data_IF_641682030627
#
_entry.id   IF_641682030627
#
_cell.length_a   1.000
_cell.length_b   1.000
_cell.length_c   1.000
_cell.angle_alpha   90.00
_cell.angle_beta   90.00
_cell.angle_gamma   90.00
#
_symmetry.space_group_name_H-M   'P 1'
#
loop_
_entity.id
_entity.type
_entity.pdbx_description
1 polymer ?
#
# COMPACT_ATOMS: atom_id res chain seq x y z
N UNK A 1 -16.78 0.17 -41.04
CA UNK A 1 -17.47 1.12 -40.49
C UNK A 1 -16.43 1.77 -39.02
N UNK A 2 -16.10 3.07 -38.95
CA UNK A 2 -15.27 3.83 -38.10
C UNK A 2 -15.85 3.86 -36.53
N UNK A 3 -15.40 3.21 -35.77
CA UNK A 3 -15.99 3.15 -34.60
C UNK A 3 -15.81 4.80 -33.65
N UNK A 4 -16.82 5.26 -33.55
CA UNK A 4 -17.24 6.45 -33.05
C UNK A 4 -16.63 6.20 -31.57
N UNK A 5 -15.36 7.05 -31.40
CA UNK A 5 -15.10 6.83 -30.00
C UNK A 5 -15.90 7.51 -28.92
N UNK A 6 -16.63 6.88 -28.23
CA UNK A 6 -17.62 7.31 -27.06
C UNK A 6 -16.97 7.81 -26.26
N UNK A 7 -16.84 8.58 -25.90
CA UNK A 7 -16.33 9.71 -24.64
C UNK A 7 -16.29 8.70 -23.53
N UNK A 8 -15.36 7.69 -23.20
CA UNK A 8 -15.91 6.88 -22.42
C UNK A 8 -15.75 7.31 -20.57
N UNK A 9 -17.29 8.00 -20.31
CA UNK A 9 -17.13 8.39 -19.24
C UNK A 9 -16.89 7.72 -17.81
N UNK A 10 -16.91 6.25 -18.32
CA UNK A 10 -16.52 5.11 -17.16
C UNK A 10 -15.06 5.32 -16.76
N UNK A 11 -14.16 5.97 -17.70
CA UNK A 11 -12.42 6.27 -17.17
C UNK A 11 -12.37 7.51 -16.32
N UNK A 12 -13.23 8.56 -16.86
CA UNK A 12 -13.55 9.27 -16.33
C UNK A 12 -13.98 9.58 -14.46
N UNK A 13 -14.86 8.43 -14.07
CA UNK A 13 -15.38 7.89 -13.31
C UNK A 13 -14.42 7.40 -12.65
N UNK A 14 -13.76 6.36 -12.80
CA UNK A 14 -12.44 5.90 -12.04
C UNK A 14 -11.42 6.40 -11.72
N UNK A 15 -11.39 7.76 -12.58
CA UNK A 15 -9.87 8.24 -11.69
C UNK A 15 -10.84 9.38 -11.05
N UNK A 16 -12.05 9.64 -10.93
CA UNK A 16 -12.46 10.79 -9.98
C UNK A 16 -13.29 10.36 -8.96
N UNK A 17 -13.40 8.48 -8.45
CA UNK A 17 -14.07 7.96 -7.73
C UNK A 17 -13.05 8.44 -6.51
N UNK A 18 -11.63 8.15 -6.40
CA UNK A 18 -11.26 7.82 -5.20
C UNK A 18 -11.26 9.72 -4.66
N UNK A 19 -11.52 10.45 -5.52
CA UNK A 19 -11.44 12.25 -5.20
C UNK A 19 -13.11 12.37 -4.25
N UNK A 20 -13.89 11.98 -5.02
CA UNK A 20 -15.31 12.00 -4.46
C UNK A 20 -15.36 11.35 -3.22
N UNK A 21 -14.43 10.24 -2.99
CA UNK A 21 -15.15 9.09 -1.69
C UNK A 21 -13.88 9.80 -0.49
N UNK A 22 -12.56 10.96 -0.81
CA UNK A 22 -12.56 11.87 -0.08
C UNK A 22 -13.01 13.01 0.90
N UNK A 23 -13.70 13.27 -0.17
CA UNK A 23 -14.60 14.69 0.00
C UNK A 23 -15.37 14.11 0.95
N UNK A 24 -16.21 13.03 0.50
CA UNK A 24 -17.25 11.89 1.29
C UNK A 24 -16.64 11.68 2.55
N UNK A 25 -15.63 11.18 2.93
CA UNK A 25 -15.29 11.13 4.14
C UNK A 25 -14.86 12.41 5.22
N UNK A 26 -14.50 13.39 4.11
CA UNK A 26 -14.37 14.52 5.15
C UNK A 26 -15.74 15.23 5.41
N UNK A 27 -16.68 14.85 4.69
CA UNK A 27 -18.11 15.73 4.86
C UNK A 27 -18.57 14.73 6.19
N UNK A 28 -18.73 13.33 5.91
CA UNK A 28 -19.16 13.07 6.68
C UNK A 28 -18.20 12.88 8.45
N UNK A 29 -17.08 12.92 8.46
CA UNK A 29 -15.87 12.89 9.59
C UNK A 29 -16.61 14.62 9.54
N UNK A 30 -16.94 15.68 9.00
CA UNK A 30 -17.26 17.25 9.67
C UNK A 30 -18.49 17.15 10.41
N UNK A 31 -19.40 16.34 10.02
CA UNK A 31 -20.76 15.51 10.78
C UNK A 31 -20.20 15.02 11.96
N UNK A 32 -19.78 14.31 12.34
CA UNK A 32 -19.35 13.51 13.49
C UNK A 32 -18.27 14.87 14.32
N UNK A 33 -17.83 15.32 13.92
CA UNK A 33 -16.86 16.68 14.35
C UNK A 33 -17.84 17.53 15.10
N UNK A 34 -18.90 18.08 14.63
CA UNK A 34 -19.93 18.56 14.65
C UNK A 34 -20.76 17.95 15.60
N UNK A 35 -21.38 16.54 15.84
CA UNK A 35 -21.91 16.38 16.88
C UNK A 35 -21.30 16.10 18.33
N UNK A 36 -19.96 16.19 18.16
CA UNK A 36 -19.30 15.94 19.21
C UNK A 36 -19.00 17.25 19.54
N UNK A 37 -19.47 18.80 19.39
CA UNK A 37 -19.39 19.59 19.93
C UNK A 37 -18.31 20.63 19.19
N UNK A 38 -17.43 20.09 18.50
CA UNK A 38 -15.85 20.58 18.00
C UNK A 38 -16.79 21.31 16.68
N UNK A 39 -15.23 21.87 16.65
CA UNK A 39 -15.47 22.80 15.18
C UNK A 39 -14.16 22.24 14.40
N UNK A 40 -15.26 21.34 13.15
CA UNK A 40 -14.58 20.54 11.70
C UNK A 40 -13.64 21.54 11.26
N UNK A 41 -13.65 22.58 10.70
CA UNK A 41 -12.51 23.55 10.00
C UNK A 41 -11.56 23.51 11.20
N UNK A 42 -11.56 23.60 12.27
CA UNK A 42 -10.23 23.97 13.28
C UNK A 42 -9.48 22.54 13.12
N UNK A 43 -10.56 21.37 13.36
CA UNK A 43 -9.56 19.96 13.47
C UNK A 43 -9.45 19.84 12.21
N UNK A 44 -9.60 19.35 11.18
CA UNK A 44 -9.18 19.83 9.92
C UNK A 44 -7.49 20.47 9.46
N UNK A 45 -7.75 21.34 9.82
CA UNK A 45 -6.79 22.62 9.55
C UNK A 45 -5.74 22.27 10.79
N UNK A 46 -5.79 21.56 12.15
CA UNK A 46 -4.98 21.06 12.46
C UNK A 46 -4.42 19.18 12.29
N UNK A 47 -5.35 18.57 11.79
CA UNK A 47 -4.99 17.46 11.09
C UNK A 47 -4.42 17.36 9.98
N UNK A 48 -4.37 18.16 9.08
CA UNK A 48 -3.64 18.45 8.04
C UNK A 48 -2.08 19.08 8.16
N UNK A 49 -2.24 20.25 9.28
CA UNK A 49 -1.01 20.78 10.25
C UNK A 49 0.47 19.85 10.53
N UNK A 50 -0.37 18.74 11.20
CA UNK A 50 0.45 17.68 11.35
C UNK A 50 0.67 16.70 10.88
N UNK A 51 0.18 16.26 9.70
CA UNK A 51 0.59 15.39 8.48
C UNK A 51 0.87 15.81 7.54
N UNK A 52 1.17 17.37 7.26
CA UNK A 52 1.68 17.94 5.95
C UNK A 52 2.55 19.10 6.45
N UNK A 53 2.65 19.65 7.73
CA UNK A 53 3.25 20.85 7.83
C UNK A 53 4.51 20.69 8.19
N UNK A 54 5.14 20.03 8.34
CA UNK A 54 6.49 19.26 8.52
C UNK A 54 7.15 17.91 8.20
N UNK A 55 8.53 17.74 8.74
CA UNK A 55 9.04 16.29 8.00
C UNK A 55 8.62 15.29 8.71
N UNK A 56 8.43 15.39 9.98
CA UNK A 56 8.25 14.72 10.74
C UNK A 56 6.51 14.03 9.94
N UNK A 57 5.50 14.82 9.99
CA UNK A 57 4.22 14.85 9.35
C UNK A 57 4.14 13.87 7.90
N UNK A 58 5.18 14.41 6.75
CA UNK A 58 5.99 13.74 5.67
C UNK A 58 6.09 12.32 5.95
N UNK A 59 6.94 12.51 6.83
CA UNK A 59 7.55 10.94 7.28
C UNK A 59 6.46 9.74 7.21
N UNK A 60 5.65 10.52 8.82
CA UNK A 60 4.38 9.60 8.93
C UNK A 60 3.47 9.29 7.71
N UNK A 61 3.05 10.29 7.33
CA UNK A 61 2.00 10.05 5.97
C UNK A 61 2.72 8.73 5.02
N UNK A 62 3.93 8.70 4.39
CA UNK A 62 4.74 7.90 3.97
C UNK A 62 5.12 6.45 4.12
N UNK A 63 5.37 7.10 5.48
CA UNK A 63 5.41 5.45 5.86
C UNK A 63 4.07 4.96 6.39
N UNK A 64 2.93 5.51 6.27
CA UNK A 64 1.46 4.58 6.42
C UNK A 64 1.25 4.38 5.27
N UNK A 65 1.14 5.23 4.05
CA UNK A 65 0.75 5.21 2.70
C UNK A 65 1.67 4.56 2.11
N UNK A 66 3.15 3.72 2.59
CA UNK A 66 4.04 3.11 1.41
C UNK A 66 3.56 1.33 1.51
N UNK A 67 3.18 1.08 2.83
CA UNK A 67 2.79 -0.63 2.78
C UNK A 67 0.75 -0.26 1.89
N UNK A 68 0.50 0.48 2.28
CA UNK A 68 -0.95 0.13 1.57
C UNK A 68 -0.80 0.13 0.64
N UNK A 69 0.35 1.07 -0.34
CA UNK A 69 0.00 1.33 -1.63
C UNK A 69 0.44 -0.11 -2.27
N UNK A 70 1.69 -0.85 -1.67
CA UNK A 70 2.82 -1.72 -2.52
C UNK A 70 1.97 -2.91 -2.01
N UNK A 71 1.30 -3.34 -1.05
CA UNK A 71 0.78 -4.33 -0.75
C UNK A 71 -0.63 -4.31 -1.84
N UNK A 72 -1.45 -3.30 -2.37
CA UNK A 72 -2.42 -2.91 -3.25
C UNK A 72 -2.09 -3.59 -4.73
N UNK A 73 -0.37 -2.57 -4.64
CA UNK A 73 0.11 -2.79 -6.21
C UNK A 73 0.40 -4.58 -6.70
N UNK A 74 0.88 -5.47 -5.21
CA UNK A 74 1.03 -7.35 -5.24
C UNK A 74 -0.16 -7.27 -5.55
N UNK A 75 -1.15 -7.51 -5.35
CA UNK A 75 -2.60 -7.88 -5.84
C UNK A 75 -3.16 -7.59 -6.80
N UNK A 76 -2.81 -6.54 -7.64
CA UNK A 76 -3.17 -6.12 -8.45
C UNK A 76 -1.83 -6.35 -9.64
N UNK A 77 -0.81 -6.28 -9.49
CA UNK A 77 0.08 -7.17 -10.43
C UNK A 77 0.17 -8.65 -10.71
N UNK A 78 -0.48 -9.94 -9.72
CA UNK A 78 -0.75 -11.05 -9.16
C UNK A 78 -1.96 -11.18 -10.06
N UNK A 79 -2.94 -10.38 -10.25
CA UNK A 79 -3.87 -10.74 -10.95
C UNK A 79 -3.90 -10.24 -12.60
N UNK A 80 -3.41 -9.47 -13.14
CA UNK A 80 -2.49 -9.47 -14.23
C UNK A 80 -1.80 -10.32 -14.70
N UNK A 81 -1.35 -11.37 -13.89
CA UNK A 81 -0.65 -12.76 -14.48
C UNK A 81 -1.59 -13.74 -14.42
N UNK A 82 -2.80 -13.53 -14.06
CA UNK A 82 -4.14 -14.74 -13.87
C UNK A 82 -3.78 -15.34 -12.93
N UNK A 83 -2.71 -14.95 -11.21
CA UNK A 83 -2.78 -15.88 -10.31
C UNK A 83 -3.05 -14.86 -9.62
N UNK A 84 -3.90 -15.82 -7.88
CA UNK A 84 -4.30 -14.82 -6.84
C UNK A 84 -3.20 -14.94 -6.25
N UNK A 85 -2.64 -13.52 -5.46
CA UNK A 85 -1.53 -13.60 -4.10
C UNK A 85 -2.46 -13.73 -3.09
N UNK A 86 -2.97 -14.57 -2.23
CA UNK A 86 -3.50 -14.30 -0.99
C UNK A 86 -2.39 -13.88 0.04
N UNK A 87 -1.28 -14.95 -0.10
CA UNK A 87 0.05 -14.87 0.83
C UNK A 87 0.50 -13.15 1.04
N UNK A 88 0.01 -12.14 0.52
CA UNK A 88 0.39 -10.61 0.15
C UNK A 88 1.04 -10.04 1.78
N UNK A 89 0.16 -10.43 2.85
CA UNK A 89 0.33 -9.82 4.14
C UNK A 89 1.17 -10.68 4.93
N UNK A 90 1.75 -12.06 4.54
CA UNK A 90 2.84 -13.09 5.37
C UNK A 90 4.17 -12.61 4.16
N UNK A 91 3.73 -12.01 3.06
CA UNK A 91 5.38 -10.96 2.14
C UNK A 91 5.59 -10.18 2.66
N UNK A 92 4.55 -9.48 3.50
CA UNK A 92 4.64 -7.91 4.15
C UNK A 92 5.39 -8.32 5.34
N UNK A 93 4.88 -9.63 5.94
CA UNK A 93 5.59 -10.05 7.32
C UNK A 93 6.67 -10.44 7.40
N UNK A 94 7.21 -11.64 6.36
CA UNK A 94 8.70 -11.93 6.35
C UNK A 94 9.67 -10.82 5.76
N UNK A 95 8.87 -9.67 4.75
CA UNK A 95 9.69 -8.54 4.00
C UNK A 95 10.21 -7.91 5.24
N UNK A 96 9.00 -7.19 6.19
CA UNK A 96 9.74 -6.45 7.20
C UNK A 96 10.63 -6.96 8.50
N UNK A 97 10.12 -8.30 8.36
CA UNK A 97 11.07 -8.93 9.57
C UNK A 97 12.59 -9.17 9.13
N UNK A 98 13.10 -9.38 7.65
CA UNK A 98 14.09 -9.24 6.94
C UNK A 98 15.14 -8.02 7.37
N UNK A 99 14.15 -7.11 6.44
CA UNK A 99 14.96 -5.69 6.71
C UNK A 99 14.84 -5.24 8.25
N UNK A 100 14.31 -5.80 8.90
CA UNK A 100 14.66 -5.08 10.83
C UNK A 100 15.97 -5.47 11.14
N UNK A 101 15.85 -6.99 10.65
CA UNK A 101 16.87 -8.39 11.11
C UNK A 101 18.12 -7.09 10.42
N UNK A 102 18.40 -7.48 9.13
CA UNK A 102 19.23 -6.59 8.46
C UNK A 102 19.95 -4.83 9.41
N UNK A 103 18.76 -3.79 9.29
CA UNK A 103 19.08 -3.02 10.09
C UNK A 103 19.37 -2.97 10.99
N UNK A 104 19.09 -3.65 11.83
CA UNK A 104 19.59 -3.98 13.33
C UNK A 104 20.96 -4.84 13.47
N UNK A 105 21.34 -5.40 12.52
CA UNK A 105 22.48 -6.08 12.33
C UNK A 105 23.75 -5.54 11.94
N UNK A 106 23.51 -5.02 10.94
CA UNK A 106 24.43 -4.17 10.36
C UNK A 106 24.41 -2.67 10.42
N UNK A 107 24.27 -2.09 11.90
CA UNK A 107 24.19 -0.88 12.65
C UNK A 107 25.20 0.35 11.81
N UNK A 108 26.41 0.11 11.46
CA UNK A 108 27.86 0.22 11.47
C UNK A 108 27.92 0.95 10.13
N UNK A 109 27.26 0.17 8.84
CA UNK A 109 27.09 0.77 7.55
C UNK A 109 26.55 2.08 7.92
N UNK A 110 27.17 3.06 6.17
CA UNK A 110 26.47 4.26 6.02
C UNK A 110 24.97 3.92 5.48
N UNK A 111 24.42 4.88 6.02
CA UNK A 111 22.91 4.87 5.66
C UNK A 111 22.77 4.75 3.68
N UNK A 112 23.38 5.11 3.00
CA UNK A 112 23.16 5.21 1.51
C UNK A 112 23.85 3.13 1.02
N UNK A 113 24.36 2.17 1.82
CA UNK A 113 24.51 1.33 1.90
C UNK A 113 23.20 0.18 3.15
N UNK A 114 23.00 0.41 4.14
CA UNK A 114 21.91 0.11 4.59
C UNK A 114 20.54 0.03 4.50
N UNK A 115 19.99 1.11 3.64
CA UNK A 115 18.93 1.23 3.13
C UNK A 115 18.48 0.23 1.91
N UNK A 116 19.21 0.43 0.92
CA UNK A 116 19.58 -0.30 -0.42
C UNK A 116 19.35 -2.25 0.51
N UNK A 117 20.10 -2.63 1.36
CA UNK A 117 20.41 -3.45 1.84
C UNK A 117 19.33 -3.82 2.22
N UNK A 118 18.34 -3.35 3.26
CA UNK A 118 17.00 -3.54 3.57
C UNK A 118 15.90 -3.98 3.11
N UNK A 119 15.85 -3.24 1.75
CA UNK A 119 15.09 -3.50 0.83
C UNK A 119 15.41 -4.90 0.02
N UNK A 120 16.50 -4.86 -0.32
CA UNK A 120 16.95 -6.61 -1.21
C UNK A 120 16.63 -7.30 -0.13
N UNK A 121 16.33 -7.13 1.42
CA UNK A 121 16.43 -8.07 2.80
C UNK A 121 15.24 -8.24 2.33
N UNK A 122 13.94 -7.26 2.02
CA UNK A 122 12.90 -7.26 2.52
C UNK A 122 12.37 -8.04 0.98
N UNK A 123 13.05 -7.78 -0.15
CA UNK A 123 12.45 -8.65 -1.18
C UNK A 123 12.59 -9.77 -1.12
N UNK A 124 14.05 -10.23 -1.19
CA UNK A 124 14.23 -11.68 -0.32
C UNK A 124 12.88 -11.84 0.16
N UNK A 125 12.46 -11.49 1.65
CA UNK A 125 12.09 -12.17 2.56
C UNK A 125 10.72 -12.35 1.78
N UNK A 126 9.78 -11.63 1.21
CA UNK A 126 8.80 -11.58 0.33
C UNK A 126 8.59 -12.87 -0.35
N UNK A 127 9.88 -12.89 -1.59
CA UNK A 127 10.22 -13.72 -2.57
C UNK A 127 9.70 -15.09 -2.17
N UNK A 128 10.59 -15.53 -0.63
CA UNK A 128 10.79 -16.65 -0.12
C UNK A 128 9.38 -17.13 -0.22
N UNK A 129 8.71 -16.29 1.11
CA UNK A 129 7.79 -16.57 1.31
C UNK A 129 6.33 -16.88 0.24
N UNK A 130 6.49 -16.14 -1.12
CA UNK A 130 5.82 -16.06 -1.94
C UNK A 130 6.12 -17.65 -2.95
N UNK A 131 7.78 -18.20 -2.82
CA UNK A 131 8.20 -19.22 -3.43
C UNK A 131 7.41 -20.53 -3.24
N UNK A 132 6.70 -20.51 -1.91
CA UNK A 132 6.18 -22.05 -1.27
C UNK A 132 5.06 -22.13 -2.06
N UNK A 133 4.23 -21.63 -2.26
CA UNK A 133 2.97 -21.64 -3.19
C UNK A 133 2.92 -21.38 -4.61
N UNK A 134 4.14 -20.67 -5.04
CA UNK A 134 4.64 -20.81 -6.16
C UNK A 134 5.09 -22.21 -7.13
N UNK A 135 5.71 -22.59 -6.41
CA UNK A 135 6.59 -23.71 -6.62
C UNK A 135 5.56 -25.10 -6.39
N UNK A 136 4.77 -24.80 -5.88
CA UNK A 136 3.57 -25.76 -5.83
C UNK A 136 2.78 -26.13 -7.03
N UNK A 137 2.21 -24.54 -7.22
CA UNK A 137 1.05 -24.36 -8.41
C UNK A 137 2.29 -24.54 -10.12
N UNK A 138 3.46 -24.24 -9.77
CA UNK A 138 4.13 -24.85 -11.30
C UNK A 138 4.62 -26.04 -11.48
N UNK A 139 5.02 -27.07 -9.97
CA UNK A 139 5.32 -28.42 -9.97
C UNK A 139 4.07 -29.60 -10.35
N UNK A 140 2.76 -29.15 -9.76
CA UNK A 140 1.05 -30.18 -9.12
C UNK A 140 -0.01 -29.31 -9.73
N UNK A 141 0.06 -28.00 -10.59
CA UNK A 141 -0.80 -27.74 -10.76
C UNK A 141 -2.03 -26.84 -9.50
N UNK A 142 -1.94 -27.56 -8.65
CA UNK A 142 -2.67 -26.98 -7.08
C UNK A 142 -3.09 -25.35 -7.46
N UNK A 143 -4.44 -25.12 -6.97
CA UNK A 143 -4.46 -24.06 -7.18
C UNK A 143 -4.00 -23.16 -5.91
N UNK A 144 -3.57 -22.00 -5.93
CA UNK A 144 -2.34 -21.07 -4.77
C UNK A 144 -3.34 -20.90 -3.81
N UNK A 145 -5.19 -20.83 -3.93
CA UNK A 145 -6.03 -20.23 -3.16
C UNK A 145 -6.89 -22.04 -2.51
N UNK A 146 -6.44 -23.02 -2.83
CA UNK A 146 -6.94 -24.08 -2.12
C UNK A 146 -5.81 -25.21 -1.87
N UNK A 147 -5.81 -25.26 -0.62
CA UNK A 147 -4.79 -25.71 -0.11
C UNK A 147 -5.22 -26.95 0.38
#
# INVERSE_FOLDING_TARGET
>A
MKSVKKFDYYILLEKITPLIAVLFALLVGAIVIMLIGENPMFVYKTLFGYAIGNRDGWGNVLFRATPLIFTGLTVAFAFRCGLFNIGGEGQMYIGTFLATWVGFTFTNLPAIILIPLCILAAAAGGALWAAVPGILKAKTGVHEVIV
#
